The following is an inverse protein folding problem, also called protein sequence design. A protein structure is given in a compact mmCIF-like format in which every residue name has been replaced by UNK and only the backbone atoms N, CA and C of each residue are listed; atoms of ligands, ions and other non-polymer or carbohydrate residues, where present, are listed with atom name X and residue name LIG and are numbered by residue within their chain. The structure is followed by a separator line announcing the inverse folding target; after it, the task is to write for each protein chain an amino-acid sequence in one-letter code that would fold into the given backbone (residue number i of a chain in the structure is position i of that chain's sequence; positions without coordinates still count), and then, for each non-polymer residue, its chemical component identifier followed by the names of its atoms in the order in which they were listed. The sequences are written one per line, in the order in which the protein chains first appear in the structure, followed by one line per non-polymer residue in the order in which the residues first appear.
data_IF_481879684065
#
_entry.id   IF_481879684065
#
_cell.length_a   1.000
_cell.length_b   1.000
_cell.length_c   1.000
_cell.angle_alpha   90.00
_cell.angle_beta   90.00
_cell.angle_gamma   90.00
#
_symmetry.space_group_name_H-M   'P 1'
#
loop_
_entity.id
_entity.type
_entity.pdbx_description
1 polymer ?
#
# COMPACT_ATOMS: atom_id res chain seq x y z
N UNK A 1 0.00 16.59 3.39
CA UNK A 1 0.65 15.33 3.03
C UNK A 1 1.28 14.46 3.94
N UNK A 2 2.04 15.14 4.76
CA UNK A 2 2.79 14.13 5.72
C UNK A 2 1.93 13.55 7.08
N UNK A 3 0.93 13.98 6.98
CA UNK A 3 -0.23 13.45 8.30
C UNK A 3 -0.56 12.02 7.55
N UNK A 4 -0.81 11.95 6.14
CA UNK A 4 -0.92 10.39 5.84
C UNK A 4 -0.48 9.92 5.52
N UNK A 5 1.21 10.08 5.21
CA UNK A 5 2.39 8.76 5.23
C UNK A 5 2.38 7.99 6.55
N UNK A 6 2.38 9.00 7.42
CA UNK A 6 3.01 8.41 8.84
C UNK A 6 1.70 7.85 9.14
N UNK A 7 0.47 8.01 9.57
CA UNK A 7 -0.80 7.19 9.63
C UNK A 7 -0.67 6.21 9.02
N UNK A 8 -0.56 6.19 7.93
CA UNK A 8 -0.68 4.99 6.54
C UNK A 8 0.72 4.21 6.85
N UNK A 9 1.73 4.45 7.22
CA UNK A 9 2.94 3.51 8.22
C UNK A 9 2.78 3.10 9.25
N UNK A 10 2.21 3.97 10.10
CA UNK A 10 1.67 3.24 11.23
C UNK A 10 0.83 2.13 11.50
N UNK A 11 -0.59 1.94 10.53
CA UNK A 11 -1.12 1.17 10.27
C UNK A 11 -0.28 -0.02 9.45
N UNK A 12 -0.12 0.32 8.21
CA UNK A 12 0.92 -0.91 7.79
C UNK A 12 1.57 -1.87 8.29
N UNK A 13 2.44 -1.16 9.23
CA UNK A 13 3.37 -1.73 10.55
C UNK A 13 2.45 -2.89 11.30
N UNK A 14 1.44 -2.58 11.68
CA UNK A 14 0.69 -3.28 12.38
C UNK A 14 -0.06 -4.74 11.88
N UNK A 15 -0.09 -4.32 10.62
CA UNK A 15 0.12 -5.47 9.70
C UNK A 15 1.32 -5.97 9.25
N UNK A 16 2.23 -6.17 9.53
CA UNK A 16 3.36 -6.63 8.70
C UNK A 16 4.14 -5.77 7.76
N UNK A 17 3.35 -5.15 7.02
CA UNK A 17 3.44 -4.52 5.91
C UNK A 17 4.53 -3.49 6.04
N UNK A 18 5.67 -3.21 4.65
CA UNK A 18 6.56 -2.07 5.08
C UNK A 18 6.01 -1.50 3.70
N UNK A 19 6.16 -0.32 4.08
CA UNK A 19 5.86 1.12 2.86
C UNK A 19 7.47 1.65 3.09
N UNK A 20 7.49 2.28 1.32
CA UNK A 20 8.30 2.40 1.31
C UNK A 20 7.97 3.71 -0.16
N UNK A 21 8.94 4.47 -0.43
CA UNK A 21 9.05 5.71 -1.66
C UNK A 21 8.87 4.92 -2.64
N UNK A 22 8.14 5.15 -3.80
CA UNK A 22 8.26 5.16 -5.18
C UNK A 22 9.43 5.49 -5.35
N UNK A 23 10.52 5.29 -6.12
CA UNK A 23 11.76 6.50 -6.91
C UNK A 23 10.90 7.47 -7.95
N UNK A 24 9.89 6.87 -8.26
CA UNK A 24 9.10 7.58 -9.29
C UNK A 24 8.88 9.02 -8.87
N UNK A 25 9.36 10.04 -9.47
CA UNK A 25 8.64 11.51 -8.68
C UNK A 25 6.89 11.30 -8.67
N UNK A 26 6.11 11.41 -7.69
CA UNK A 26 4.74 11.29 -7.59
C UNK A 26 4.41 10.98 -6.10
N UNK A 27 3.42 11.37 -5.40
CA UNK A 27 3.05 10.59 -4.19
C UNK A 27 2.83 9.47 -4.40
N UNK A 28 4.33 8.57 -5.00
CA UNK A 28 3.30 7.14 -5.19
C UNK A 28 4.30 5.86 -4.07
N UNK A 29 3.87 5.03 -3.22
CA UNK A 29 4.25 4.36 -2.55
C UNK A 29 4.52 2.47 -2.72
N UNK A 30 5.53 2.17 -3.12
CA UNK A 30 5.76 0.60 -2.29
C UNK A 30 5.11 0.14 -1.20
N UNK A 31 4.31 -0.70 -1.18
CA UNK A 31 4.16 -1.85 -0.05
C UNK A 31 4.32 -3.07 -0.39
N UNK A 32 4.84 -3.21 0.44
CA UNK A 32 5.85 -4.79 0.63
C UNK A 32 5.17 -5.28 1.73
N UNK A 33 4.14 -6.69 1.45
CA UNK A 33 4.28 -7.67 2.45
C UNK A 33 5.33 -8.56 2.81
N UNK A 34 5.41 -9.39 3.76
CA UNK A 34 5.92 -10.39 4.51
C UNK A 34 6.47 -11.32 3.63
N UNK A 35 5.51 -11.93 2.81
CA UNK A 35 5.93 -13.01 1.41
C UNK A 35 6.62 -12.17 0.49
N UNK A 36 6.96 -11.24 0.37
CA UNK A 36 7.47 -10.27 -1.04
C UNK A 36 6.48 -9.92 -1.93
N UNK A 37 5.50 -9.83 -1.83
CA UNK A 37 4.29 -9.43 -2.57
C UNK A 37 4.58 -7.57 -2.79
N UNK A 38 4.59 -7.47 -3.99
CA UNK A 38 4.70 -5.53 -3.62
C UNK A 38 3.01 -5.07 -4.63
N UNK A 39 3.07 -3.92 -3.76
CA UNK A 39 1.78 -3.55 -3.90
C UNK A 39 2.31 -1.87 -4.43
N UNK A 40 1.58 -1.41 -5.64
CA UNK A 40 1.70 0.26 -5.92
C UNK A 40 0.56 1.11 -5.34
N UNK A 41 0.75 2.16 -4.53
CA UNK A 41 -0.05 3.46 -4.14
C UNK A 41 -0.25 4.09 -4.56
N UNK A 42 -0.47 4.84 -5.41
CA UNK A 42 -0.86 5.89 -6.34
C UNK A 42 -1.59 6.70 -5.47
N UNK A 43 -1.09 8.30 -4.63
CA UNK A 43 -1.49 9.03 -3.87
C UNK A 43 -2.04 10.59 -4.75
N UNK A 44 -2.94 10.83 -5.24
CA UNK A 44 -2.48 11.96 -5.76
C UNK A 44 -3.50 13.16 -5.36
N UNK A 45 -3.55 14.31 -5.37
CA UNK A 45 -3.91 15.50 -4.42
C UNK A 45 -5.49 15.29 -4.22
N UNK A 46 -5.98 14.62 -4.83
CA UNK A 46 -7.76 14.24 -4.86
C UNK A 46 -7.62 12.79 -4.22
N UNK A 47 -9.30 12.74 -3.59
CA UNK A 47 -9.69 11.54 -2.90
C UNK A 47 -9.62 10.26 -3.60
N UNK A 48 -9.17 9.93 -4.46
CA UNK A 48 -8.80 8.77 -5.25
C UNK A 48 -7.58 7.91 -5.05
N UNK A 49 -7.14 7.26 -4.11
CA UNK A 49 -6.16 6.26 -3.60
C UNK A 49 -6.17 5.42 -4.69
N UNK A 50 -5.37 4.81 -5.39
CA UNK A 50 -5.64 3.66 -6.29
C UNK A 50 -4.08 2.15 -5.65
N UNK A 51 -4.60 0.94 -5.70
CA UNK A 51 -3.93 0.08 -5.28
C UNK A 51 -3.55 -1.03 -6.07
N UNK A 52 -2.58 -0.94 -6.69
CA UNK A 52 -2.36 -2.16 -7.63
C UNK A 52 -1.01 -2.88 -7.17
N UNK A 53 -1.41 -4.77 -7.39
CA UNK A 53 -0.58 -5.21 -7.14
C UNK A 53 0.29 -5.45 -8.04
N UNK A 54 1.65 -5.93 -8.39
CA UNK A 54 2.68 -5.93 -9.12
C UNK A 54 3.12 -7.25 -9.33
N UNK A 55 2.67 -8.05 -10.59
CA UNK A 55 3.45 -9.34 -10.67
C UNK A 55 5.25 -9.51 -11.16
N UNK A 56 5.32 -9.52 -9.87
CA UNK A 56 7.29 -9.34 -10.22
C UNK A 56 7.60 -11.04 -10.41
N UNK A 57 7.39 -11.49 -11.83
CA UNK A 57 7.32 -12.85 -12.33
C UNK A 57 6.82 -14.06 -11.29
N UNK A 58 5.80 -13.57 -10.31
CA UNK A 58 4.61 -14.50 -9.48
C UNK A 58 3.48 -14.42 -9.89
N UNK A 59 2.76 -15.41 -10.19
CA UNK A 59 1.30 -15.51 -10.22
C UNK A 59 0.38 -14.94 -9.03
N UNK A 60 -1.03 -14.37 -8.76
CA UNK A 60 -1.75 -13.99 -8.10
C UNK A 60 -2.22 -15.06 -7.05
N UNK A 61 -1.53 -14.86 -6.08
CA UNK A 61 -1.60 -16.56 -5.43
C UNK A 61 -2.88 -15.93 -4.28
N UNK A 62 -3.79 -16.61 -3.44
CA UNK A 62 -4.81 -16.33 -2.37
C UNK A 62 -4.34 -15.06 -1.52
N UNK A 63 -2.94 -15.51 -1.40
CA UNK A 63 -2.47 -15.18 -0.07
C UNK A 63 -2.28 -13.87 -0.29
N UNK A 64 -1.75 -13.27 -1.87
CA UNK A 64 -1.39 -11.98 -2.45
C UNK A 64 -2.76 -11.18 -2.45
N UNK A 65 -4.31 -11.53 -2.92
CA UNK A 65 -5.26 -11.25 -2.88
C UNK A 65 -5.80 -10.60 -1.28
N UNK A 66 -5.50 -11.41 -0.20
CA UNK A 66 -5.60 -11.65 1.65
C UNK A 66 -5.10 -10.35 1.66
N UNK A 67 -3.82 -10.62 0.91
CA UNK A 67 -2.98 -8.83 1.74
C UNK A 67 -3.51 -7.35 0.77
N UNK A 68 -3.63 -7.68 -0.15
CA UNK A 68 -4.80 -6.91 -0.94
C UNK A 68 -5.78 -6.30 -0.47
N UNK A 69 -6.62 -6.80 0.00
CA UNK A 69 -7.65 -6.69 1.20
C UNK A 69 -7.19 -6.33 2.56
N UNK A 70 -6.24 -6.48 3.01
CA UNK A 70 -5.61 -6.00 4.34
C UNK A 70 -4.98 -4.90 3.84
N UNK A 71 -4.02 -4.62 2.76
CA UNK A 71 -4.08 -2.87 2.90
C UNK A 71 -4.66 -1.92 2.32
N UNK A 72 -6.05 -2.48 1.74
CA UNK A 72 -6.56 -1.30 1.46
C UNK A 72 -7.87 -1.10 2.73
N UNK A 73 -8.05 -2.32 3.49
CA UNK A 73 -8.58 -1.79 4.60
C UNK A 73 -7.85 -0.89 5.28
N UNK A 74 -6.39 -1.18 5.83
CA UNK A 74 -5.35 -0.41 6.31
C UNK A 74 -5.57 1.08 5.66
N UNK A 75 -5.80 1.35 4.26
CA UNK A 75 -5.81 2.86 3.52
C UNK A 75 -7.30 3.79 3.63
N UNK A 76 -8.24 2.47 3.95
CA UNK A 76 -9.38 3.04 4.18
C UNK A 76 -9.79 3.24 5.74
N UNK A 77 -9.41 2.89 6.49
CA UNK A 77 -9.36 3.48 7.96
C UNK A 77 -8.61 4.92 8.51
N UNK A 78 -7.17 5.24 7.30
CA UNK A 78 -6.40 6.20 7.41
C UNK A 78 -7.29 7.76 6.91
N UNK A 79 -7.51 7.25 5.65
CA UNK A 79 -8.43 8.04 5.08
C UNK A 79 -9.86 8.53 5.55
N UNK A 80 -10.42 7.54 6.11
CA UNK A 80 -12.13 8.07 6.76
C UNK A 80 -11.74 8.74 8.40
N UNK A 81 -10.26 8.82 8.60
CA UNK A 81 -10.31 9.27 9.91
C UNK A 81 -9.61 11.06 9.61
#
# INVERSE_FOLDING_TARGET
MQNFEQSLRKKLKTIDCEIRPSGSKGNDFEIVSPENDHFWLYWHSLPKWQLFWRPWGRSRCVKAQEWERKIREAIENVVSC
#
